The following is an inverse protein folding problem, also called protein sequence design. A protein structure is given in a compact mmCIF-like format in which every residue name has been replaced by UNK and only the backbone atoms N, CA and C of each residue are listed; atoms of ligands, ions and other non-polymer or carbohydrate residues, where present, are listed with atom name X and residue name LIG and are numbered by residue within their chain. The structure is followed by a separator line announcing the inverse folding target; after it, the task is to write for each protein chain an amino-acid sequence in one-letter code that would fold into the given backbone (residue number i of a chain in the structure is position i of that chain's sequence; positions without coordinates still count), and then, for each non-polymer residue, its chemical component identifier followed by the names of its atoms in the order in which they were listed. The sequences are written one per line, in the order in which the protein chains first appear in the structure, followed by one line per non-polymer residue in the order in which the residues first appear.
data_IF_315017003373
#
_entry.id   IF_315017003373
#
_cell.length_a   1.000
_cell.length_b   1.000
_cell.length_c   1.000
_cell.angle_alpha   90.00
_cell.angle_beta   90.00
_cell.angle_gamma   90.00
#
_symmetry.space_group_name_H-M   'P 1'
#
loop_
_entity.id
_entity.type
_entity.pdbx_description
1 polymer ?
#
# COMPACT_ATOMS: atom_id res chain seq x y z
N UNK A 1 -4.86 -2.20 17.36
CA UNK A 1 -4.67 -2.46 15.68
C UNK A 1 -2.81 -2.16 15.66
N UNK A 2 -2.11 -3.34 15.02
CA UNK A 2 -1.13 -3.04 14.79
C UNK A 2 -1.23 -1.91 13.14
N UNK A 3 0.12 -1.21 12.83
CA UNK A 3 0.01 -0.46 11.96
C UNK A 3 1.34 -1.21 11.59
N UNK A 4 1.26 -1.42 9.57
CA UNK A 4 2.60 -2.39 9.16
C UNK A 4 3.01 -0.87 8.11
N UNK A 5 3.83 -0.14 7.64
CA UNK A 5 4.03 0.35 6.74
C UNK A 5 5.49 0.00 6.16
N UNK A 6 5.73 -0.37 4.35
CA UNK A 6 6.38 -0.88 3.63
C UNK A 6 7.64 -0.02 3.24
N UNK A 7 8.85 -0.43 3.46
CA UNK A 7 9.56 0.59 2.79
C UNK A 7 10.33 -0.53 1.66
N UNK A 8 10.08 -0.59 0.33
CA UNK A 8 10.06 -1.37 -0.75
C UNK A 8 9.49 -3.01 -0.17
N UNK A 9 10.76 -3.99 0.37
CA UNK A 9 10.61 -5.10 0.72
C UNK A 9 11.01 -5.61 2.04
N UNK A 10 11.51 -4.22 2.99
CA UNK A 10 11.31 -4.22 4.40
C UNK A 10 10.04 -3.81 4.91
N UNK A 11 9.81 -4.01 6.03
CA UNK A 11 8.69 -3.50 6.79
C UNK A 11 8.90 -2.60 8.41
N UNK A 12 8.09 -1.75 8.93
CA UNK A 12 8.29 -1.00 10.50
C UNK A 12 6.56 -1.79 10.54
N UNK A 13 6.70 -2.10 11.66
CA UNK A 13 5.66 -2.28 12.45
C UNK A 13 5.40 -1.61 13.92
N UNK A 14 4.14 -1.09 13.96
CA UNK A 14 3.62 -0.15 15.02
C UNK A 14 2.80 -1.06 16.13
N UNK A 15 3.12 -2.08 16.95
CA UNK A 15 2.58 -2.85 17.98
C UNK A 15 2.48 -2.91 19.71
N UNK A 16 1.63 -3.06 20.33
CA UNK A 16 1.46 -3.05 21.34
C UNK A 16 1.99 -4.41 22.02
N UNK A 17 2.30 -5.26 21.24
CA UNK A 17 2.61 -6.89 21.23
C UNK A 17 3.99 -7.11 20.99
N UNK A 18 5.03 -8.27 20.67
CA UNK A 18 5.92 -8.36 20.49
C UNK A 18 5.43 -9.17 19.58
N UNK A 19 5.91 -9.17 18.08
CA UNK A 19 5.54 -9.60 16.91
C UNK A 19 6.31 -11.13 17.30
N UNK A 20 6.21 -12.19 16.56
CA UNK A 20 7.10 -13.84 16.31
C UNK A 20 7.71 -13.15 14.63
N UNK A 21 8.95 -13.44 14.68
CA UNK A 21 9.76 -12.99 13.89
C UNK A 21 10.49 -11.61 13.28
N UNK A 22 10.13 -10.21 13.87
CA UNK A 22 10.73 -9.08 13.78
C UNK A 22 12.24 -9.31 14.30
N UNK A 23 13.08 -8.99 13.09
CA UNK A 23 14.52 -9.04 13.09
C UNK A 23 15.06 -8.06 14.30
N UNK A 24 14.22 -6.63 14.40
CA UNK A 24 14.68 -5.60 15.23
C UNK A 24 13.64 -5.35 15.88
N UNK A 25 13.79 -5.25 17.30
CA UNK A 25 12.87 -4.74 17.99
C UNK A 25 12.95 -3.21 18.69
N UNK A 26 12.43 -2.10 18.77
CA UNK A 26 12.57 -0.54 19.22
C UNK A 26 11.54 -0.86 20.38
N UNK A 27 11.37 -0.21 21.84
CA UNK A 27 10.94 -0.17 22.57
C UNK A 27 10.61 1.85 22.41
N UNK A 28 9.41 2.64 22.32
CA UNK A 28 8.86 3.50 22.54
C UNK A 28 8.13 4.11 23.63
N UNK A 29 9.16 5.03 24.09
CA UNK A 29 8.25 5.81 25.50
C UNK A 29 7.33 6.28 25.42
N UNK A 30 6.15 6.44 25.94
CA UNK A 30 4.90 7.70 25.82
C UNK A 30 5.00 8.55 25.14
N UNK A 31 4.83 8.89 23.99
CA UNK A 31 5.21 10.71 23.72
C UNK A 31 6.41 10.28 23.05
N UNK A 32 7.30 9.47 22.81
CA UNK A 32 8.59 9.69 22.31
C UNK A 32 7.90 9.51 20.76
N UNK A 33 8.89 10.20 19.52
CA UNK A 33 8.65 10.06 18.15
C UNK A 33 9.96 9.08 17.46
N UNK A 34 9.39 7.77 17.18
CA UNK A 34 10.78 7.38 16.58
C UNK A 34 10.51 7.88 14.77
N UNK A 35 11.28 8.84 14.65
CA UNK A 35 11.63 9.22 12.99
C UNK A 35 11.72 8.65 12.02
N UNK A 36 11.62 8.65 10.81
CA UNK A 36 11.90 8.48 9.64
C UNK A 36 13.61 7.99 9.50
N UNK A 37 14.24 8.48 9.80
CA UNK A 37 15.76 8.50 9.92
C UNK A 37 16.20 7.43 10.74
N UNK A 38 15.71 7.01 12.06
CA UNK A 38 16.24 6.65 12.72
C UNK A 38 15.48 5.00 12.45
N UNK A 39 14.36 4.75 11.55
CA UNK A 39 13.76 3.68 10.97
C UNK A 39 14.70 3.07 9.66
N UNK A 40 15.33 4.13 8.84
CA UNK A 40 16.08 3.95 7.93
C UNK A 40 17.44 3.34 8.37
N UNK A 41 18.22 3.64 9.08
CA UNK A 41 18.84 3.67 9.89
C UNK A 41 19.37 1.82 10.50
N UNK A 42 18.22 1.68 11.09
CA UNK A 42 17.79 0.19 11.19
C UNK A 42 17.63 -0.72 10.33
N UNK A 43 16.88 -0.44 9.43
CA UNK A 43 16.46 -1.36 7.86
C UNK A 43 17.51 -1.50 7.38
N UNK A 44 18.90 -0.87 7.23
CA UNK A 44 19.78 -0.58 6.23
C UNK A 44 20.19 -2.45 6.73
N UNK A 45 20.15 -2.62 7.81
CA UNK A 45 21.04 -3.99 8.37
C UNK A 45 19.88 -4.79 8.52
N UNK A 46 18.37 -4.69 9.00
CA UNK A 46 17.43 -5.63 8.91
C UNK A 46 16.18 -5.37 8.41
N UNK A 47 15.52 -6.67 7.44
CA UNK A 47 14.62 -6.92 6.77
C UNK A 47 12.74 -6.32 7.56
N UNK A 48 13.19 -6.33 9.06
CA UNK A 48 11.56 -6.26 9.80
C UNK A 48 12.28 -5.26 10.75
N UNK A 49 11.59 -4.59 11.37
CA UNK A 49 11.50 -3.65 12.22
C UNK A 49 10.04 -3.10 13.39
N UNK A 50 10.13 -3.66 14.24
CA UNK A 50 8.67 -3.65 15.42
C UNK A 50 9.04 -2.52 16.35
N UNK A 51 8.03 -1.22 16.53
CA UNK A 51 8.19 -0.79 17.08
C UNK A 51 7.04 -0.79 18.63
N UNK A 52 7.16 -0.89 19.71
CA UNK A 52 6.40 -1.77 20.81
C UNK A 52 6.29 -0.13 21.25
N UNK A 53 4.76 0.26 21.28
CA UNK A 53 4.35 1.47 22.06
C UNK A 53 2.98 1.00 22.80
N UNK A 54 2.63 1.47 23.75
CA UNK A 54 1.02 1.21 24.42
C UNK A 54 0.02 1.80 23.47
N UNK A 55 0.39 2.83 23.18
CA UNK A 55 -0.36 3.17 21.59
C UNK A 55 0.06 3.20 20.49
N UNK A 56 -0.28 2.24 19.90
CA UNK A 56 0.53 1.99 18.36
C UNK A 56 -0.02 3.04 17.58
N UNK A 57 -1.26 3.43 17.66
CA UNK A 57 -2.03 4.60 16.64
C UNK A 57 -1.22 5.78 16.93
N UNK A 58 -1.37 6.18 17.92
CA UNK A 58 -0.47 7.45 18.30
C UNK A 58 1.16 7.37 17.72
N UNK A 59 1.83 6.24 18.04
CA UNK A 59 3.14 6.18 17.59
C UNK A 59 3.70 6.08 15.79
N UNK A 60 2.24 5.33 15.35
CA UNK A 60 2.28 5.67 13.85
C UNK A 60 2.09 7.28 13.26
N UNK A 61 1.24 8.06 13.86
CA UNK A 61 0.59 9.28 13.40
C UNK A 61 1.72 9.77 13.24
N UNK A 62 2.57 10.34 14.58
CA UNK A 62 3.69 10.74 15.33
C UNK A 62 4.62 10.26 13.65
N UNK A 63 4.86 9.14 13.42
CA UNK A 63 6.03 8.66 12.61
C UNK A 63 5.56 9.35 11.19
N UNK A 64 4.42 9.46 11.06
CA UNK A 64 3.47 9.71 9.78
C UNK A 64 4.17 11.45 9.28
N UNK A 65 3.89 12.03 10.59
CA UNK A 65 4.54 13.78 10.04
C UNK A 65 5.78 13.83 9.67
N UNK A 66 6.59 12.65 9.34
CA UNK A 66 7.83 12.73 8.65
C UNK A 66 7.49 12.66 6.92
N UNK A 67 6.42 12.97 6.67
CA UNK A 67 6.11 11.97 5.26
C UNK A 67 4.74 12.94 4.75
N UNK A 68 5.06 12.96 3.21
CA UNK A 68 3.90 13.72 2.63
C UNK A 68 2.47 12.70 2.56
N UNK A 69 1.96 12.89 2.97
CA UNK A 69 0.54 11.93 2.70
C UNK A 69 0.06 12.08 1.46
N UNK A 70 0.31 10.86 1.27
CA UNK A 70 -0.70 10.35 -0.21
C UNK A 70 -1.84 9.45 -0.44
N UNK A 71 -2.87 9.45 -0.30
CA UNK A 71 -4.08 8.55 -0.58
C UNK A 71 -4.41 8.21 -2.04
N UNK A 72 -4.77 6.91 -2.28
CA UNK A 72 -5.01 6.13 -3.34
C UNK A 72 -5.87 4.77 -2.80
N UNK A 73 -6.35 4.39 -4.00
CA UNK A 73 -7.30 2.99 -4.03
C UNK A 73 -7.08 2.24 -4.67
N UNK A 74 -7.60 1.28 -4.86
CA UNK A 74 -7.42 -0.28 -5.44
C UNK A 74 -8.11 -1.94 -5.20
N UNK A 75 -8.13 -2.29 -6.00
CA UNK A 75 -8.82 -3.01 -5.98
C UNK A 75 -8.58 -5.08 -6.62
N UNK A 76 -8.85 -5.74 -5.20
CA UNK A 76 -9.14 -6.85 -5.50
C UNK A 76 -10.14 -7.97 -5.90
N UNK A 77 -9.83 -7.82 -7.45
CA UNK A 77 -11.14 -8.10 -8.80
C UNK A 77 -11.04 -9.63 -8.81
N UNK A 78 -12.27 -10.54 -8.74
CA UNK A 78 -12.49 -11.74 -8.84
C UNK A 78 -13.70 -11.64 -10.04
N UNK A 79 -13.81 -12.59 -10.72
CA UNK A 79 -14.73 -12.80 -11.58
C UNK A 79 -15.74 -14.46 -10.98
N UNK A 80 -16.85 -14.77 -12.12
CA UNK A 80 -17.91 -15.86 -11.39
C UNK A 80 -17.15 -16.90 -11.64
N UNK A 81 -15.89 -17.27 -12.38
CA UNK A 81 -15.08 -18.50 -12.72
C UNK A 81 -13.81 -18.68 -11.41
N UNK A 82 -13.69 -17.89 -11.02
CA UNK A 82 -12.84 -17.64 -9.78
C UNK A 82 -10.91 -17.15 -9.82
N UNK A 83 -10.94 -16.58 -11.14
CA UNK A 83 -10.01 -16.21 -11.94
C UNK A 83 -9.88 -14.67 -11.00
N UNK A 84 -8.76 -13.96 -10.87
CA UNK A 84 -7.99 -13.06 -10.32
C UNK A 84 -7.57 -11.77 -11.28
N UNK A 85 -8.07 -10.53 -11.17
CA UNK A 85 -6.89 -9.69 -11.82
C UNK A 85 -6.13 -9.54 -11.32
N UNK A 86 -4.53 -9.53 -11.96
CA UNK A 86 -3.35 -9.03 -11.41
C UNK A 86 -2.71 -8.41 -13.25
N UNK A 87 -1.89 -7.10 -12.59
CA UNK A 87 -0.94 -6.04 -13.50
C UNK A 87 0.36 -7.07 -13.20
N UNK A 88 0.85 -6.83 -14.72
CA UNK A 88 2.43 -7.20 -14.43
C UNK A 88 3.48 -6.11 -14.92
N UNK A 89 4.21 -5.34 -13.95
CA UNK A 89 4.86 -4.20 -14.35
C UNK A 89 6.47 -4.57 -13.56
N UNK A 90 7.15 -3.94 -14.03
CA UNK A 90 8.81 -4.05 -13.69
C UNK A 90 9.04 -5.30 -13.07
N UNK A 91 8.66 -6.64 -13.83
CA UNK A 91 9.18 -7.66 -13.61
C UNK A 91 8.08 -8.31 -12.43
N UNK A 92 7.21 -7.61 -11.88
CA UNK A 92 6.44 -8.33 -10.35
C UNK A 92 4.57 -8.21 -10.86
N UNK A 93 4.03 -9.28 -9.89
CA UNK A 93 2.76 -8.96 -10.02
C UNK A 93 2.22 -8.50 -9.24
N UNK A 94 1.06 -7.28 -9.95
CA UNK A 94 0.75 -6.62 -8.43
C UNK A 94 -0.80 -6.05 -8.53
N UNK A 95 -1.76 -5.58 -7.58
CA UNK A 95 -3.17 -5.22 -8.29
C UNK A 95 -3.10 -4.39 -8.30
N UNK A 96 -4.23 -3.79 -9.31
CA UNK A 96 -4.40 -2.32 -9.83
C UNK A 96 -4.85 -1.37 -8.78
N UNK A 97 -4.29 -0.43 -8.99
CA UNK A 97 -4.78 0.67 -8.11
C UNK A 97 -3.71 2.05 -8.04
N UNK A 98 -4.19 2.79 -7.85
CA UNK A 98 -3.47 4.47 -8.00
C UNK A 98 -3.85 5.49 -7.51
N UNK A 99 -3.85 6.83 -7.57
CA UNK A 99 -3.88 7.86 -6.77
C UNK A 99 -5.13 8.45 -6.19
N UNK A 100 -5.92 9.05 -5.58
CA UNK A 100 -6.82 9.72 -5.10
C UNK A 100 -6.71 10.74 -6.14
N UNK A 101 -7.67 11.76 -6.77
CA UNK A 101 -7.96 12.88 -7.12
C UNK A 101 -9.11 13.60 -6.78
N UNK A 102 -8.67 15.02 -6.82
CA UNK A 102 -9.86 15.87 -6.23
C UNK A 102 -11.67 15.44 -6.70
N UNK A 103 -12.47 15.46 -5.68
CA UNK A 103 -13.49 15.33 -6.19
C UNK A 103 -14.07 14.23 -6.91
N UNK A 104 -13.38 13.05 -6.74
CA UNK A 104 -13.81 11.53 -6.63
C UNK A 104 -13.98 10.90 -4.97
N UNK A 105 -14.79 10.15 -5.22
CA UNK A 105 -14.88 9.38 -3.70
C UNK A 105 -13.62 8.36 -3.57
N UNK A 106 -13.45 7.70 -2.40
CA UNK A 106 -12.29 6.27 -2.38
C UNK A 106 -12.45 5.08 -3.76
N UNK A 107 -13.68 4.81 -2.94
CA UNK A 107 -14.67 3.92 -4.37
C UNK A 107 -14.85 4.47 -5.89
N UNK A 108 -14.86 5.28 -5.93
CA UNK A 108 -14.55 5.73 -7.28
C UNK A 108 -13.41 5.86 -7.72
N UNK A 109 -11.69 6.03 -7.29
CA UNK A 109 -10.81 6.05 -7.49
C UNK A 109 -10.42 4.57 -7.56
N UNK A 110 -10.62 3.37 -6.70
CA UNK A 110 -10.56 2.13 -6.88
C UNK A 110 -11.27 1.93 -8.03
N UNK A 111 -12.56 1.88 -8.59
CA UNK A 111 -13.36 1.40 -9.85
C UNK A 111 -12.55 2.24 -10.50
N UNK A 112 -12.16 3.41 -10.83
CA UNK A 112 -11.12 4.66 -11.94
C UNK A 112 -9.55 3.13 -12.27
N UNK A 113 -9.28 3.46 -11.29
CA UNK A 113 -7.66 2.38 -11.20
C UNK A 113 -7.76 1.17 -11.93
N UNK A 114 -8.75 0.54 -11.82
CA UNK A 114 -8.96 -0.75 -12.19
C UNK A 114 -8.88 -0.72 -13.42
N UNK A 115 -10.42 0.06 -13.84
CA UNK A 115 -10.41 0.25 -15.12
C UNK A 115 -9.32 1.04 -15.95
N UNK A 116 -8.46 1.93 -15.75
CA UNK A 116 -7.21 2.57 -16.56
C UNK A 116 -6.37 1.68 -16.20
N UNK A 117 -5.57 0.45 -15.53
CA UNK A 117 -4.75 -0.07 -15.38
C UNK A 117 -4.83 -1.72 -16.17
N UNK A 118 -6.01 -1.43 -16.21
CA UNK A 118 -6.84 -3.07 -16.87
C UNK A 118 -7.22 -3.07 -17.95
N UNK A 119 -7.82 -2.08 -18.15
CA UNK A 119 -8.55 -2.11 -19.44
C UNK A 119 -10.34 -2.64 -19.05
N UNK A 120 -10.33 -3.43 -17.63
CA UNK A 120 -11.45 -4.17 -17.20
C UNK A 120 -12.63 -2.76 -17.39
N UNK A 121 -13.80 -3.31 -17.49
CA UNK A 121 -15.01 -2.29 -16.90
C UNK A 121 -16.19 -3.16 -16.61
N UNK A 122 -17.17 -2.22 -15.89
CA UNK A 122 -17.72 -2.83 -15.13
C UNK A 122 -17.66 -3.36 -14.54
N UNK A 123 -16.51 -3.47 -13.10
CA UNK A 123 -16.48 -3.88 -11.89
C UNK A 123 -17.52 -3.23 -11.01
N UNK A 124 -17.88 -3.89 -9.70
CA UNK A 124 -18.38 -3.58 -8.59
C UNK A 124 -18.24 -3.73 -7.60
N UNK A 125 -17.68 -2.56 -6.79
CA UNK A 125 -17.35 -3.04 -5.15
C UNK A 125 -17.94 -3.99 -4.66
N UNK A 126 -17.43 -4.82 -4.00
CA UNK A 126 -18.50 -5.87 -2.73
C UNK A 126 -18.23 -5.27 -1.42
N UNK A 127 -17.04 -5.46 -0.80
CA UNK A 127 -16.49 -4.61 0.29
C UNK A 127 -15.60 -3.94 0.64
N UNK A 128 -14.81 -3.02 1.95
CA UNK A 128 -13.88 -2.86 1.99
C UNK A 128 -13.13 -3.89 2.30
N UNK A 129 -11.44 -4.22 2.13
CA UNK A 129 -10.55 -5.14 2.47
C UNK A 129 -9.98 -4.87 3.83
N UNK A 130 -9.22 -4.59 3.14
CA UNK A 130 -7.73 -3.12 4.65
C UNK A 130 -7.19 -2.16 3.61
N UNK A 131 -5.96 -1.37 4.47
CA UNK A 131 -4.96 -0.50 4.19
C UNK A 131 -3.77 -1.06 4.46
N UNK A 132 -2.80 -0.58 3.23
CA UNK A 132 -1.68 -1.33 3.33
C UNK A 132 -1.29 0.72 3.43
N UNK A 133 0.03 0.75 4.10
CA UNK A 133 1.21 1.73 3.93
C UNK A 133 2.39 1.66 3.30
N UNK A 134 2.77 2.29 2.14
CA UNK A 134 3.64 2.57 1.58
C UNK A 134 5.13 3.92 1.36
N UNK A 135 6.07 3.35 2.01
CA UNK A 135 6.98 4.79 2.21
C UNK A 135 8.23 4.46 1.24
N UNK A 136 8.13 5.67 0.71
CA UNK A 136 9.43 5.55 -0.95
C UNK A 136 9.65 7.28 -0.75
N UNK A 137 11.22 7.42 -1.30
CA UNK A 137 11.45 8.66 -1.76
C UNK A 137 10.86 9.06 -2.87
N UNK A 138 10.30 10.08 -2.87
CA UNK A 138 9.84 10.74 -4.23
C UNK A 138 10.16 12.23 -4.86
N UNK A 139 11.03 12.58 -5.65
CA UNK A 139 11.52 14.17 -6.30
C UNK A 139 11.88 14.57 -5.12
N UNK A 140 13.10 13.95 -4.25
CA UNK A 140 13.69 14.45 -3.07
C UNK A 140 12.81 14.45 -1.80
N UNK A 141 11.69 14.36 -1.48
CA UNK A 141 10.53 14.08 -0.74
C UNK A 141 10.73 12.91 -0.48
N UNK A 142 10.07 12.41 0.62
CA UNK A 142 9.53 10.89 1.76
C UNK A 142 7.53 11.24 1.60
N UNK A 143 7.42 10.45 0.60
CA UNK A 143 5.92 10.40 0.75
C UNK A 143 5.28 8.63 1.72
N UNK A 144 4.63 9.14 2.28
CA UNK A 144 3.93 7.69 2.74
C UNK A 144 2.41 7.53 2.29
N UNK A 145 2.13 6.38 1.26
CA UNK A 145 1.04 6.59 0.61
C UNK A 145 -0.04 4.90 1.64
N UNK A 146 -0.85 5.75 1.66
CA UNK A 146 -2.08 4.59 1.97
C UNK A 146 -2.71 4.71 0.61
N UNK A 147 -2.94 3.34 0.74
CA UNK A 147 -3.85 2.65 -0.43
C UNK A 147 -4.67 1.76 0.45
N UNK A 148 -6.32 2.18 -0.38
CA UNK A 148 -7.37 1.57 0.79
C UNK A 148 -7.66 0.68 -0.31
N UNK A 149 -7.90 -0.68 -0.03
CA UNK A 149 -8.04 -2.27 -0.88
C UNK A 149 -9.55 -2.44 -1.10
N UNK A 150 -10.45 -2.81 -1.87
CA UNK A 150 -11.61 -2.85 -1.95
C UNK A 150 -11.97 -5.03 -2.57
N UNK A 151 -12.59 -5.43 -2.22
CA UNK A 151 -12.94 -6.55 -2.64
C UNK A 151 -13.83 -6.33 -3.52
N UNK A 152 -13.84 -6.51 -5.42
CA UNK A 152 -14.93 -6.53 -6.47
C UNK A 152 -15.13 -7.08 -7.04
N UNK A 153 -16.35 -7.20 -7.44
CA UNK A 153 -16.82 -8.38 -8.64
C UNK A 153 -16.56 -8.02 -10.07
N UNK A 154 -16.39 -8.66 -11.23
CA UNK A 154 -16.43 -8.38 -12.55
C UNK A 154 -17.36 -9.29 -12.81
N UNK A 155 -18.94 -8.78 -13.55
CA UNK A 155 -19.81 -9.69 -13.87
C UNK A 155 -19.85 -10.26 -15.32
N UNK A 156 -19.16 -9.62 -15.86
CA UNK A 156 -18.55 -9.81 -17.60
C UNK A 156 -18.13 -11.56 -17.36
N UNK A 157 -18.66 -11.98 -18.63
CA UNK A 157 -18.49 -13.38 -19.21
C UNK A 157 -16.74 -13.67 -18.59
N UNK A 158 -16.36 -15.19 -18.17
CA UNK A 158 -15.59 -15.84 -17.32
C UNK A 158 -13.78 -15.05 -18.44
N UNK A 159 -13.83 -13.91 -18.60
CA UNK A 159 -13.02 -13.49 -19.50
C UNK A 159 -11.61 -12.56 -18.49
N UNK A 160 -11.65 -12.54 -17.48
CA UNK A 160 -10.15 -12.10 -16.63
C UNK A 160 -9.21 -13.16 -16.77
N UNK A 161 -8.69 -12.59 -18.31
CA UNK A 161 -6.95 -12.66 -18.76
C UNK A 161 -6.53 -11.81 -17.67
N UNK A 162 -5.19 -12.83 -17.54
CA UNK A 162 -4.18 -12.19 -17.10
C UNK A 162 -3.73 -10.98 -17.95
N UNK A 163 -3.97 -9.81 -17.82
CA UNK A 163 -3.60 -8.68 -18.94
C UNK A 163 -2.24 -8.36 -18.63
N UNK A 164 -1.67 -8.29 -19.50
CA UNK A 164 0.07 -7.66 -19.85
C UNK A 164 -0.35 -5.93 -19.87
N UNK A 165 -0.63 -5.22 -19.12
CA UNK A 165 -0.50 -3.75 -19.08
C UNK A 165 0.66 -3.11 -19.86
N UNK A 166 1.13 -3.07 -20.94
CA UNK A 166 2.14 -1.74 -20.97
C UNK A 166 1.97 -0.54 -20.51
N UNK A 167 1.90 0.05 -19.44
CA UNK A 167 1.81 1.15 -18.77
C UNK A 167 2.11 2.14 -20.10
N UNK A 168 0.84 3.14 -19.54
CA UNK A 168 1.71 4.14 -20.80
C UNK A 168 2.78 5.20 -20.43
N UNK A 169 3.29 5.82 -20.88
CA UNK A 169 4.97 6.30 -19.89
C UNK A 169 5.02 7.29 -19.00
N UNK A 170 4.06 7.67 -18.32
CA UNK A 170 3.72 8.81 -17.20
C UNK A 170 3.98 8.68 -15.21
N UNK A 171 3.69 6.97 -15.47
CA UNK A 171 4.20 6.39 -14.52
C UNK A 171 5.65 5.78 -14.46
N UNK A 172 5.93 5.24 -15.02
CA UNK A 172 7.14 4.48 -15.21
C UNK A 172 8.52 5.00 -14.05
N UNK A 173 8.62 5.81 -13.73
CA UNK A 173 9.41 6.48 -13.19
C UNK A 173 9.43 6.79 -11.52
N UNK A 174 7.96 6.09 -10.61
CA UNK A 174 8.07 6.18 -9.62
C UNK A 174 8.91 5.31 -9.03
N UNK A 175 9.39 4.12 -9.31
CA UNK A 175 10.54 2.49 -9.28
C UNK A 175 10.96 2.75 -9.33
N UNK A 176 12.61 3.47 -10.07
CA UNK A 176 13.60 2.97 -10.12
C UNK A 176 14.44 3.67 -8.59
N UNK A 177 14.66 3.20 -7.95
CA UNK A 177 16.05 2.67 -7.12
C UNK A 177 16.10 1.48 -7.02
#
# INVERSE_FOLDING_TARGET
MPFAVYFADKELLFTDSRPSGADFTLRAEPGEKIGRAKVLKILENHNSLAVLSSDPAAAFEAFATDFIRVEAAGGVVGDACGAWLMIFRNGRWDLPKGHWEPGETIEECAVREVGEETGVRGVRIVRPLCETFHAYPMRGRWELKRTRWFEMRFDGACALSVSYTHLRAHETDQYLV
#
